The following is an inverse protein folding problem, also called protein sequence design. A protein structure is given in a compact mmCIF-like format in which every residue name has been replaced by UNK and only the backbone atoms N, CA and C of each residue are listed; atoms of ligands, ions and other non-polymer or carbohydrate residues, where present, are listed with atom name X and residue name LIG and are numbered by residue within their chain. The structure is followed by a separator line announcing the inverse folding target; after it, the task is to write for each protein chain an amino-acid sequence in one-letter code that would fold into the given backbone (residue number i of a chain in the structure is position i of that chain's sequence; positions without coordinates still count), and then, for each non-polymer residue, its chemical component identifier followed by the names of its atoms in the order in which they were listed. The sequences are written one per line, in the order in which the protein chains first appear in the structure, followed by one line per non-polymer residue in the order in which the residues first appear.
data_IF_679315150207
#
_entry.id   IF_679315150207
#
_cell.length_a   1.000
_cell.length_b   1.000
_cell.length_c   1.000
_cell.angle_alpha   90.00
_cell.angle_beta   90.00
_cell.angle_gamma   90.00
#
_symmetry.space_group_name_H-M   'P 1'
#
loop_
_entity.id
_entity.type
_entity.pdbx_description
1 polymer ?
#
# COMPACT_ATOMS: atom_id res chain seq x y z
N UNK A 1 1.28 8.62 16.29
CA UNK A 1 0.33 8.03 15.00
C UNK A 1 0.31 6.62 14.04
N UNK A 2 1.66 6.40 13.80
CA UNK A 2 1.60 5.18 13.10
C UNK A 2 1.12 4.24 13.61
N UNK A 3 1.66 4.02 15.69
CA UNK A 3 0.74 2.54 16.14
C UNK A 3 -0.73 2.60 16.32
N UNK A 4 -0.91 3.58 16.34
CA UNK A 4 -2.51 3.80 16.06
C UNK A 4 -3.40 3.32 14.34
N UNK A 5 -2.33 3.69 13.54
CA UNK A 5 -2.87 3.19 12.01
C UNK A 5 -2.71 1.75 11.91
N UNK A 6 -1.42 1.36 12.47
CA UNK A 6 -1.03 -0.19 12.64
C UNK A 6 -2.44 -0.95 13.13
N UNK A 7 -2.81 -0.53 14.29
CA UNK A 7 -4.25 -1.79 14.69
C UNK A 7 -5.44 -1.05 13.84
N UNK A 8 -5.16 -0.34 13.19
CA UNK A 8 -6.62 0.20 12.02
C UNK A 8 -6.38 -1.00 10.71
N UNK A 9 -4.24 -1.26 10.32
CA UNK A 9 -4.22 -1.84 9.43
C UNK A 9 -5.00 -3.25 9.65
N UNK A 10 -4.45 -4.08 10.63
CA UNK A 10 -5.19 -5.17 11.07
C UNK A 10 -6.39 -4.98 10.70
N UNK A 11 -7.45 -4.50 11.58
CA UNK A 11 -8.50 -4.61 11.23
C UNK A 11 -9.18 -4.82 9.75
N UNK A 12 -8.45 -3.41 9.10
CA UNK A 12 -8.77 -3.73 7.30
C UNK A 12 -8.75 -4.91 7.01
N UNK A 13 -7.17 -5.04 7.33
CA UNK A 13 -6.91 -6.71 6.70
C UNK A 13 -7.30 -7.72 6.98
N UNK A 14 -8.03 -7.76 8.19
CA UNK A 14 -9.40 -9.02 8.51
C UNK A 14 -10.71 -8.85 8.22
N UNK A 15 -10.68 -7.79 7.91
CA UNK A 15 -12.14 -7.59 7.41
C UNK A 15 -12.99 -7.89 5.63
N UNK A 16 -11.06 -7.59 5.23
CA UNK A 16 -10.85 -8.11 3.64
C UNK A 16 -11.07 -9.59 3.21
N UNK A 17 -10.11 -10.51 4.19
CA UNK A 17 -9.93 -11.86 3.98
C UNK A 17 -11.45 -12.01 4.35
N UNK A 18 -12.37 -12.06 5.17
CA UNK A 18 -13.50 -12.43 5.18
C UNK A 18 -14.53 -11.89 4.30
N UNK A 19 -14.51 -10.89 3.65
CA UNK A 19 -15.61 -10.66 2.69
C UNK A 19 -15.46 -11.08 0.98
N UNK A 20 -16.29 -11.80 0.41
CA UNK A 20 -16.71 -11.94 -0.88
C UNK A 20 -16.35 -10.83 -1.71
N UNK A 21 -16.64 -9.34 -1.38
CA UNK A 21 -16.52 -7.98 -2.63
C UNK A 21 -14.75 -8.16 -2.95
N UNK A 22 -13.98 -8.70 -2.19
CA UNK A 22 -12.21 -9.06 -3.11
C UNK A 22 -12.22 -10.27 -3.84
N UNK A 23 -12.19 -10.66 -4.70
CA UNK A 23 -11.63 -11.87 -5.26
C UNK A 23 -10.28 -12.19 -4.39
N UNK A 24 -9.15 -11.62 -4.81
CA UNK A 24 -7.78 -11.67 -5.03
C UNK A 24 -7.17 -11.02 -3.32
N UNK A 25 -6.95 -11.38 -2.42
CA UNK A 25 -7.13 -10.91 -1.14
C UNK A 25 -5.48 -10.17 -1.62
N UNK A 26 -5.72 -8.60 -0.88
CA UNK A 26 -4.04 -7.96 -1.22
C UNK A 26 -3.29 -8.48 0.18
N UNK A 27 -2.26 -8.36 -0.28
CA UNK A 27 -0.85 -8.64 1.06
C UNK A 27 -0.68 -7.10 1.42
N UNK A 28 -0.78 -6.99 2.43
CA UNK A 28 -0.32 -5.78 3.33
C UNK A 28 0.80 -5.54 3.91
N UNK A 29 1.89 -4.92 3.47
CA UNK A 29 3.25 -4.68 4.02
C UNK A 29 3.49 -3.16 4.61
N UNK A 30 4.10 -3.29 5.54
CA UNK A 30 3.70 -1.90 6.49
C UNK A 30 5.83 -2.12 6.33
N UNK A 31 6.19 -0.71 5.62
CA UNK A 31 7.96 -0.42 5.89
C UNK A 31 7.79 0.70 7.23
N UNK A 32 8.64 0.15 7.71
CA UNK A 32 9.34 0.82 9.18
C UNK A 32 10.24 2.13 9.02
N UNK A 33 10.11 2.96 9.21
CA UNK A 33 11.20 4.34 9.41
C UNK A 33 13.02 3.62 9.56
N UNK A 34 14.00 4.23 8.79
CA UNK A 34 15.31 4.31 9.32
C UNK A 34 15.92 5.22 10.50
N UNK A 35 15.18 5.34 11.61
CA UNK A 35 15.38 6.01 12.28
C UNK A 35 15.70 5.24 13.86
N UNK A 36 16.73 5.64 14.49
CA UNK A 36 17.27 5.02 15.72
C UNK A 36 15.60 4.59 16.81
N UNK A 37 14.79 5.59 17.19
CA UNK A 37 13.64 5.69 17.58
C UNK A 37 12.95 4.65 16.78
N UNK A 38 12.62 4.76 15.98
CA UNK A 38 11.33 3.69 15.23
C UNK A 38 11.53 2.73 15.14
N UNK A 39 13.30 2.22 14.80
CA UNK A 39 13.58 0.52 15.26
C UNK A 39 13.52 0.13 16.44
N UNK A 40 13.86 0.78 17.27
CA UNK A 40 13.24 0.63 19.10
C UNK A 40 12.33 0.36 19.56
N UNK A 41 11.14 0.68 18.59
CA UNK A 41 9.77 0.15 18.72
C UNK A 41 9.44 -1.06 17.31
N UNK A 42 10.26 -1.56 16.72
CA UNK A 42 9.95 -2.18 15.76
C UNK A 42 9.24 -3.72 15.88
N UNK A 43 9.37 -4.05 17.33
CA UNK A 43 8.92 -5.23 17.51
C UNK A 43 7.66 -4.95 18.35
N UNK A 44 7.34 -3.76 19.11
CA UNK A 44 6.00 -3.11 19.18
C UNK A 44 5.08 -2.70 18.36
N UNK A 45 5.48 -2.17 17.20
CA UNK A 45 4.71 -2.29 15.68
C UNK A 45 4.59 -3.41 14.80
N UNK A 46 5.55 -4.16 14.89
CA UNK A 46 5.08 -5.60 14.12
C UNK A 46 3.67 -6.06 15.55
N UNK A 47 3.78 -6.34 16.36
CA UNK A 47 2.89 -6.53 17.58
C UNK A 47 1.21 -5.95 17.13
N UNK A 48 1.92 -4.88 17.44
CA UNK A 48 0.21 -4.01 16.55
C UNK A 48 -0.75 -4.41 15.27
N UNK A 49 0.67 -4.43 14.22
CA UNK A 49 -0.19 -4.84 13.06
C UNK A 49 -0.58 -6.06 12.72
N UNK A 50 -0.03 -7.08 14.17
CA UNK A 50 -0.46 -8.51 13.74
C UNK A 50 0.32 -9.11 12.88
N UNK A 51 -0.06 -10.61 13.02
CA UNK A 51 0.64 -12.20 12.17
C UNK A 51 0.21 -12.09 10.68
N UNK A 52 -0.72 -10.82 10.45
CA UNK A 52 -1.19 -11.03 8.74
C UNK A 52 -0.89 -9.71 7.74
N UNK A 53 -0.01 -9.27 8.60
CA UNK A 53 0.29 -7.94 7.87
C UNK A 53 2.20 -8.07 8.53
N UNK A 54 2.77 -7.75 6.75
CA UNK A 54 4.30 -7.85 6.69
C UNK A 54 4.32 -6.73 7.15
N UNK A 55 5.60 -6.91 8.08
CA UNK A 55 6.42 -5.68 8.60
C UNK A 55 7.77 -5.16 7.93
N UNK A 56 8.41 -4.58 8.02
CA UNK A 56 9.94 -4.54 7.16
C UNK A 56 10.37 -3.47 7.86
N UNK A 57 11.89 -3.68 8.72
CA UNK A 57 12.43 -2.34 9.04
C UNK A 57 13.21 -1.83 7.84
N UNK A 58 12.86 -0.66 7.50
CA UNK A 58 13.59 0.17 6.55
C UNK A 58 14.85 0.47 6.44
N UNK A 59 15.90 0.31 5.94
CA UNK A 59 16.93 0.68 5.31
C UNK A 59 17.17 1.95 4.53
N UNK A 60 17.87 2.88 4.86
CA UNK A 60 17.85 3.83 4.03
C UNK A 60 17.79 4.23 2.34
N UNK A 61 17.91 3.03 1.72
CA UNK A 61 17.93 2.36 0.53
C UNK A 61 16.56 1.93 -0.32
N UNK A 62 16.01 1.39 1.04
CA UNK A 62 14.83 0.67 0.88
C UNK A 62 13.46 1.40 0.88
N UNK A 63 13.65 2.66 1.83
CA UNK A 63 12.92 4.02 1.58
C UNK A 63 12.76 4.72 0.52
N UNK A 64 14.13 4.98 -0.55
CA UNK A 64 14.03 6.51 -0.66
C UNK A 64 13.68 5.98 -2.72
N UNK A 65 13.54 4.13 -2.08
CA UNK A 65 13.11 3.62 -3.67
C UNK A 65 11.68 3.49 -3.60
N UNK A 66 11.15 3.54 -2.60
CA UNK A 66 9.41 4.10 -2.77
C UNK A 66 9.04 5.02 -2.77
N UNK A 67 8.31 5.88 -3.46
CA UNK A 67 7.84 7.09 -3.87
C UNK A 67 7.05 7.83 -2.54
N UNK A 68 7.19 6.65 -2.10
CA UNK A 68 5.83 6.97 -0.42
C UNK A 68 6.88 8.21 0.44
N UNK A 69 5.74 9.37 1.07
CA UNK A 69 6.35 9.68 2.50
C UNK A 69 5.87 8.86 3.77
N UNK A 70 6.35 9.44 5.23
CA UNK A 70 5.65 8.91 6.62
C UNK A 70 4.12 9.10 6.33
N UNK A 71 3.53 7.85 6.73
CA UNK A 71 2.08 7.75 6.69
C UNK A 71 1.36 8.21 5.12
N UNK A 72 2.12 7.64 4.72
CA UNK A 72 1.66 7.72 2.64
C UNK A 72 1.47 6.45 2.75
N UNK A 73 0.20 5.87 2.03
CA UNK A 73 -0.29 4.53 1.69
C UNK A 73 -0.50 4.26 -0.11
N UNK A 74 0.71 3.21 -0.60
CA UNK A 74 0.82 2.29 -1.98
C UNK A 74 -0.20 1.75 -2.30
N UNK A 75 -1.46 1.69 -2.81
CA UNK A 75 -1.92 0.82 -3.76
C UNK A 75 -1.09 0.48 -4.90
N UNK A 76 -0.59 -1.36 -5.07
CA UNK A 76 -0.01 -1.75 -5.80
C UNK A 76 -1.03 -2.71 -7.16
N UNK A 77 -1.08 -2.62 -7.85
CA UNK A 77 -2.21 -3.89 -8.86
C UNK A 77 -1.05 -5.03 -8.70
N UNK A 78 -2.55 -5.93 -9.33
CA UNK A 78 -1.12 -7.43 -9.52
C UNK A 78 -0.26 -7.21 -10.57
N UNK A 79 -0.05 -6.86 -11.44
CA UNK A 79 0.93 -6.25 -12.42
C UNK A 79 2.28 -5.38 -11.81
N UNK A 80 2.19 -5.27 -10.44
CA UNK A 80 3.62 -4.61 -9.69
C UNK A 80 3.27 -2.79 -9.87
N UNK A 81 2.22 -2.47 -10.74
CA UNK A 81 1.83 -0.64 -10.92
C UNK A 81 1.30 0.17 -9.79
N UNK A 82 1.70 1.23 -9.16
CA UNK A 82 0.97 2.08 -8.21
C UNK A 82 -0.63 2.27 -9.19
N UNK A 83 -1.31 2.19 -8.19
CA UNK A 83 -2.75 2.75 -8.87
C UNK A 83 -2.90 3.92 -7.96
N UNK A 84 -2.67 3.56 -6.40
CA UNK A 84 -3.09 4.98 -5.70
C UNK A 84 -2.27 5.41 -4.96
N UNK A 85 -2.01 6.26 -4.84
CA UNK A 85 -0.69 7.18 -3.67
C UNK A 85 -1.50 8.29 -2.77
N UNK A 86 -1.97 7.55 -1.90
CA UNK A 86 -3.22 8.37 -0.27
C UNK A 86 -1.77 8.84 0.52
N UNK A 87 -1.98 10.12 0.60
CA UNK A 87 -1.00 10.71 1.52
C UNK A 87 -1.96 10.96 2.34
N UNK A 88 -1.76 12.12 3.29
CA UNK A 88 -2.44 12.44 4.47
C UNK A 88 -3.42 13.29 3.70
N UNK A 89 -4.77 13.80 4.31
CA UNK A 89 -5.85 13.11 5.54
C UNK A 89 -6.16 11.40 4.53
N UNK A 90 -6.11 10.98 3.37
CA UNK A 90 -6.51 9.91 2.68
C UNK A 90 -6.18 8.70 3.25
N UNK A 91 -4.99 8.95 3.61
CA UNK A 91 -4.14 7.69 4.42
C UNK A 91 -4.20 7.46 5.40
N UNK A 92 -5.58 8.32 6.12
CA UNK A 92 -5.87 7.54 7.65
C UNK A 92 -6.98 6.68 7.36
N UNK A 93 -6.43 5.30 8.12
CA UNK A 93 -7.20 4.32 8.35
C UNK A 93 -8.62 4.19 9.11
N UNK A 94 -9.10 5.25 9.50
CA UNK A 94 -10.75 5.57 10.27
C UNK A 94 -11.02 6.52 9.16
N UNK A 95 -10.78 6.75 7.90
CA UNK A 95 -11.59 7.03 6.55
C UNK A 95 -11.43 5.79 5.60
N UNK A 96 -12.64 6.06 5.05
CA UNK A 96 -13.01 4.73 3.96
C UNK A 96 -12.14 4.69 2.79
N UNK A 97 -10.92 6.04 2.56
CA UNK A 97 -10.53 6.31 1.37
C UNK A 97 -9.43 4.72 0.96
N UNK A 98 -8.81 3.98 2.01
CA UNK A 98 -8.02 3.45 1.63
C UNK A 98 -8.44 1.91 1.32
N UNK A 99 -9.81 1.32 1.96
CA UNK A 99 -10.41 0.85 1.55
C UNK A 99 -11.33 1.22 0.13
N UNK A 100 -11.88 2.14 -0.10
CA UNK A 100 -12.49 2.81 -1.51
C UNK A 100 -11.40 2.06 -2.48
N UNK A 101 -10.20 2.94 -1.99
CA UNK A 101 -8.65 2.13 -3.13
C UNK A 101 -8.34 0.89 -3.33
N UNK A 102 -8.45 -0.16 -2.37
CA UNK A 102 -8.44 -1.69 -2.47
C UNK A 102 -9.25 -2.10 -3.11
N UNK A 103 -10.58 -1.68 -3.15
CA UNK A 103 -11.80 -1.90 -3.93
C UNK A 103 -11.63 -1.67 -5.70
N UNK A 104 -11.60 -0.22 -5.80
CA UNK A 104 -11.36 0.22 -6.99
C UNK A 104 -10.03 -0.78 -7.80
N UNK A 105 -9.07 -0.97 -7.10
CA UNK A 105 -8.00 -1.12 -7.85
C UNK A 105 -8.18 -3.30 -7.88
N UNK A 106 -9.31 -3.39 -6.81
CA UNK A 106 -9.54 -5.08 -7.51
C UNK A 106 -10.50 -5.20 -8.82
N UNK A 107 -11.46 -4.38 -8.73
CA UNK A 107 -12.58 -4.07 -9.57
C UNK A 107 -12.52 -3.72 -10.70
N UNK A 108 -11.74 -2.46 -11.13
CA UNK A 108 -12.45 -1.84 -12.05
C UNK A 108 -10.69 -1.65 -12.74
N UNK A 109 -9.53 -2.23 -12.09
CA UNK A 109 -8.40 -2.26 -13.20
C UNK A 109 -7.79 -0.85 -13.52
N UNK A 110 -7.28 0.51 -12.19
CA UNK A 110 -7.04 1.30 -13.02
C UNK A 110 -6.14 1.77 -13.61
N UNK A 111 -5.14 0.67 -14.27
CA UNK A 111 -4.31 0.68 -14.90
C UNK A 111 -3.75 0.11 -16.18
N UNK A 112 -5.09 -0.79 -16.20
CA UNK A 112 -5.70 -1.88 -17.07
C UNK A 112 -5.27 -3.13 -17.24
N UNK A 113 -4.98 -4.04 -18.23
CA UNK A 113 -4.60 -5.19 -18.24
C UNK A 113 -2.94 -5.40 -18.22
N UNK A 114 -2.40 -6.48 -17.56
CA UNK A 114 -1.29 -6.57 -17.38
C UNK A 114 -0.72 -7.00 -18.70
N UNK A 115 0.75 -6.87 -18.97
CA UNK A 115 1.26 -7.24 -20.09
C UNK A 115 1.73 -9.09 -19.67
N UNK A 116 2.10 -9.81 -20.79
CA UNK A 116 2.33 -11.23 -20.31
C UNK A 116 3.32 -11.64 -19.54
N UNK A 117 3.19 -11.82 -18.51
CA UNK A 117 4.41 -12.50 -17.04
C UNK A 117 4.97 -11.41 -15.98
N UNK A 118 4.02 -9.96 -15.87
CA UNK A 118 4.07 -9.39 -15.50
C UNK A 118 3.03 -9.52 -13.79
N UNK A 119 2.61 -10.48 -13.40
CA UNK A 119 1.83 -11.19 -12.37
C UNK A 119 3.34 -11.19 -11.18
N UNK A 120 2.40 -10.48 -9.84
CA UNK A 120 3.95 -10.24 -8.60
C UNK A 120 2.78 -11.56 -8.39
N UNK A 121 4.24 -12.56 -7.67
CA UNK A 121 4.14 -14.35 -7.56
C UNK A 121 3.55 -14.42 -5.68
N UNK A 122 3.59 -13.34 -4.71
CA UNK A 122 3.39 -13.81 -3.76
C UNK A 122 2.04 -14.18 -3.49
N UNK A 123 2.56 -15.46 -2.96
CA UNK A 123 1.52 -16.60 -2.53
C UNK A 123 1.44 -16.05 -0.72
N UNK A 124 0.05 -15.72 -0.32
CA UNK A 124 -0.29 -15.31 1.01
C UNK A 124 0.12 -16.44 1.47
N UNK A 125 1.84 -16.43 2.69
CA UNK A 125 2.04 -17.15 3.34
C UNK A 125 1.67 -16.57 4.58
N UNK A 126 1.41 -17.30 5.95
CA UNK A 126 1.62 -16.20 6.83
C UNK A 126 2.80 -15.32 7.24
N UNK A 127 2.06 -13.95 7.81
CA UNK A 127 3.20 -12.93 7.37
C UNK A 127 4.78 -13.02 8.21
N UNK A 128 4.64 -14.36 9.29
CA UNK A 128 5.37 -14.88 10.37
C UNK A 128 6.36 -14.99 9.58
N UNK A 129 6.23 -15.85 8.04
CA UNK A 129 6.99 -16.77 7.26
C UNK A 129 7.47 -15.87 6.51
N UNK A 130 7.55 -14.45 5.82
CA UNK A 130 7.59 -13.86 4.52
C UNK A 130 8.65 -13.01 4.83
N UNK A 131 9.93 -13.26 4.47
CA UNK A 131 11.54 -12.61 4.60
C UNK A 131 11.09 -11.25 3.72
N UNK A 132 12.32 -10.83 4.28
CA UNK A 132 12.45 -9.61 2.95
C UNK A 132 12.95 -10.01 1.97
N UNK A 133 14.08 -10.53 1.63
CA UNK A 133 13.99 -10.88 0.36
C UNK A 133 12.76 -11.69 -0.49
N UNK A 134 11.50 -12.51 0.29
CA UNK A 134 10.82 -12.61 -0.82
C UNK A 134 9.50 -11.12 -1.38
N UNK A 135 9.60 -10.01 -0.32
CA UNK A 135 9.11 -8.85 -1.33
C UNK A 135 10.11 -8.20 -1.49
N UNK A 136 11.15 -8.05 -1.85
CA UNK A 136 12.08 -7.46 -2.61
C UNK A 136 12.32 -6.96 -4.06
N UNK A 137 11.52 -8.12 -4.81
CA UNK A 137 11.34 -8.05 -5.92
C UNK A 137 9.92 -6.81 -6.30
N UNK A 138 9.29 -6.69 -5.24
CA UNK A 138 8.39 -5.64 -5.39
C UNK A 138 9.23 -4.57 -5.00
N UNK A 139 9.40 -4.58 -3.73
CA UNK A 139 10.02 -2.91 -3.81
C UNK A 139 10.61 -2.74 -5.00
N UNK A 140 11.53 -3.74 -5.54
CA UNK A 140 12.58 -3.22 -6.68
C UNK A 140 11.50 -2.90 -8.16
N UNK A 141 10.01 -3.39 -8.25
CA UNK A 141 9.68 -2.97 -9.35
C UNK A 141 8.89 -1.87 -8.82
N UNK A 142 8.95 -1.39 -7.59
CA UNK A 142 8.20 0.09 -7.00
C UNK A 142 9.57 1.03 -7.62
N UNK A 143 11.10 0.56 -7.67
CA UNK A 143 12.04 1.15 -8.01
C UNK A 143 12.21 1.74 -9.54
N UNK A 144 11.70 0.81 -10.51
CA UNK A 144 11.96 0.92 -11.64
C UNK A 144 11.11 1.57 -12.33
N UNK A 145 9.84 1.81 -11.95
CA UNK A 145 8.70 2.28 -12.44
C UNK A 145 8.91 3.60 -12.20
N UNK A 146 9.62 4.29 -11.50
CA UNK A 146 9.83 5.56 -11.33
C UNK A 146 11.33 6.57 -12.22
N UNK A 147 11.34 5.91 -13.15
CA UNK A 147 12.35 6.36 -14.28
C UNK A 147 11.41 7.21 -15.58
N UNK A 148 10.45 7.40 -15.56
CA UNK A 148 9.58 8.41 -16.28
C UNK A 148 9.69 10.13 -15.70
N UNK A 149 10.36 10.95 -15.76
CA UNK A 149 11.02 12.14 -15.88
C UNK A 149 9.92 13.08 -14.83
N UNK A 150 10.04 13.37 -13.52
CA UNK A 150 9.59 14.28 -12.68
C UNK A 150 10.38 15.59 -12.52
N UNK A 151 10.71 16.37 -13.37
CA UNK A 151 11.19 17.64 -13.44
C UNK A 151 9.71 18.37 -13.32
N UNK A 152 9.41 19.58 -12.38
CA UNK A 152 8.72 20.53 -11.85
C UNK A 152 6.84 19.95 -12.70
N UNK A 153 6.22 19.05 -11.28
CA UNK A 153 4.82 18.65 -11.43
C UNK A 153 4.34 20.23 -11.18
N UNK A 154 3.50 20.69 -12.16
CA UNK A 154 2.77 21.87 -11.72
C UNK A 154 1.38 21.97 -10.87
N UNK A 155 1.43 22.29 -9.73
CA UNK A 155 0.58 22.30 -8.71
C UNK A 155 -0.97 21.72 -8.86
N UNK A 156 -1.35 22.39 -10.44
CA UNK A 156 -2.53 22.28 -11.19
C UNK A 156 -2.43 20.06 -11.40
N UNK A 157 -1.44 20.21 -12.12
CA UNK A 157 -1.95 18.76 -12.24
C UNK A 157 -1.92 17.90 -10.82
N UNK A 158 -1.22 18.25 -9.86
CA UNK A 158 -0.92 17.36 -8.42
C UNK A 158 -2.52 17.65 -8.37
N UNK A 159 -3.45 18.31 -7.74
CA UNK A 159 -4.90 18.71 -8.03
C UNK A 159 -5.09 17.77 -8.97
N UNK A 160 -5.69 18.20 -10.08
CA UNK A 160 -6.09 17.37 -11.11
C UNK A 160 -6.20 15.62 -10.80
N UNK A 161 -5.03 14.85 -10.43
CA UNK A 161 -4.00 14.06 -10.06
C UNK A 161 -5.15 13.27 -8.88
N UNK A 162 -5.07 14.21 -7.66
CA UNK A 162 -5.62 13.97 -6.83
C UNK A 162 -7.02 13.76 -7.27
N UNK A 163 -8.24 14.52 -7.91
CA UNK A 163 -9.26 14.51 -8.29
C UNK A 163 -9.50 13.34 -8.96
N UNK A 164 -8.68 12.94 -9.85
CA UNK A 164 -9.00 11.45 -10.64
C UNK A 164 -8.75 10.73 -9.62
N UNK A 165 -8.35 10.61 -8.76
CA UNK A 165 -7.51 9.30 -7.84
C UNK A 165 -9.55 9.50 -6.77
N UNK A 166 -9.90 10.39 -6.38
CA UNK A 166 -11.11 10.38 -5.77
C UNK A 166 -12.32 9.97 -6.30
N UNK A 167 -12.70 10.46 -8.22
CA UNK A 167 -13.61 9.93 -8.78
C UNK A 167 -13.62 8.43 -8.90
N UNK A 168 -12.32 7.77 -9.11
CA UNK A 168 -12.17 6.38 -9.31
C UNK A 168 -12.56 5.55 -7.88
N UNK A 169 -12.58 6.37 -6.82
CA UNK A 169 -13.12 5.25 -4.68
C UNK A 169 -14.39 5.83 -4.97
N UNK A 170 -15.04 7.08 -5.40
CA UNK A 170 -16.56 7.24 -5.00
C UNK A 170 -17.61 6.10 -5.28
N UNK A 171 -17.67 5.16 -6.21
CA UNK A 171 -18.29 4.14 -6.03
C UNK A 171 -18.29 3.58 -4.58
N UNK A 172 -16.89 3.64 -3.90
CA UNK A 172 -16.88 2.36 -2.71
C UNK A 172 -16.76 3.31 -1.36
N UNK A 173 -16.83 4.25 -1.15
CA UNK A 173 -16.72 4.94 -0.47
C UNK A 173 -17.90 4.72 1.06
N UNK A 174 -19.05 4.43 0.30
CA UNK A 174 -20.34 3.63 0.90
C UNK A 174 -20.65 1.96 1.29
N UNK A 175 -19.11 1.27 0.70
CA UNK A 175 -19.24 0.17 0.80
C UNK A 175 -18.61 -0.17 2.34
N UNK A 176 -19.60 -1.48 2.88
CA UNK A 176 -19.33 -1.50 4.53
C UNK A 176 -18.88 -3.20 4.10
N UNK A 177 -17.66 -3.39 5.15
CA UNK A 177 -16.69 -4.74 5.00
C UNK A 177 -17.14 -4.31 6.89
#
# INVERSE_FOLDING_TARGET
MCQRQAVKLQNLQLRLEDSAAVEQKPVFIVINEDHPWSKNQFDHLRNLAGRKVITIQGNGRDWASVKGRKDDILIIDKCGRVTFHLSLPWSQLHLAYVKAAILATSKDQPCGTCSQGSELGIKTAPADTVSVDDVLPILQTLTNVTETNSNEIDTDEREQKKQRQLNWMRPYLGFNL
#
